data_IF_868960677582
#
_entry.id   IF_868960677582
#
_cell.length_a   1.000
_cell.length_b   1.000
_cell.length_c   1.000
_cell.angle_alpha   90.00
_cell.angle_beta   90.00
_cell.angle_gamma   90.00
#
_symmetry.space_group_name_H-M   'P 1'
#
loop_
_entity.id
_entity.type
_entity.pdbx_description
1 polymer ?
#
# COMPACT_ATOMS: atom_id res chain seq x y z
N UNK A 1 -23.99 -17.63 10.20
CA UNK A 1 -23.04 -17.05 10.06
C UNK A 1 -22.85 -16.09 11.34
N UNK A 2 -22.46 -16.20 12.40
CA UNK A 2 -21.92 -15.28 13.48
C UNK A 2 -21.20 -13.68 12.34
N UNK A 3 -21.52 -13.04 12.89
CA UNK A 3 -21.44 -11.56 12.08
C UNK A 3 -19.88 -11.37 12.15
N UNK A 4 -18.58 -11.77 13.52
CA UNK A 4 -17.59 -11.72 13.23
C UNK A 4 -16.85 -12.61 12.26
N UNK A 5 -17.73 -13.96 11.98
CA UNK A 5 -16.91 -14.78 10.80
C UNK A 5 -17.38 -13.80 9.65
N UNK A 6 -18.24 -13.87 9.43
CA UNK A 6 -18.45 -13.33 8.14
C UNK A 6 -17.68 -12.07 7.68
N UNK A 7 -17.34 -10.87 8.59
CA UNK A 7 -16.26 -9.93 8.46
C UNK A 7 -15.52 -10.56 8.14
N UNK A 8 -14.71 -11.23 8.87
CA UNK A 8 -13.33 -12.13 8.72
C UNK A 8 -12.91 -12.87 7.63
N UNK A 9 -13.99 -13.35 7.12
CA UNK A 9 -14.15 -13.89 5.87
C UNK A 9 -13.90 -12.84 4.49
N UNK A 10 -14.74 -11.67 4.77
CA UNK A 10 -14.21 -10.61 3.56
C UNK A 10 -12.93 -10.10 3.97
N UNK A 11 -12.65 -9.79 5.30
CA UNK A 11 -11.18 -9.36 5.12
C UNK A 11 -10.16 -10.33 4.93
N UNK A 12 -10.28 -11.56 4.86
CA UNK A 12 -9.51 -12.79 3.63
C UNK A 12 -9.33 -12.62 2.55
N UNK A 13 -10.59 -12.53 2.24
CA UNK A 13 -11.00 -12.38 0.31
C UNK A 13 -10.44 -11.13 0.20
N UNK A 14 -10.92 -10.19 0.55
CA UNK A 14 -9.92 -8.58 0.29
C UNK A 14 -8.35 -8.79 0.26
N UNK A 15 -7.58 -9.09 1.43
CA UNK A 15 -5.73 -9.48 1.32
C UNK A 15 -5.79 -10.63 0.52
N UNK A 16 -6.49 -11.62 -0.08
CA UNK A 16 -6.06 -12.25 -1.38
C UNK A 16 -6.09 -11.72 -2.62
N UNK A 17 -6.93 -10.81 -2.37
CA UNK A 17 -7.03 -10.21 -3.84
C UNK A 17 -6.14 -9.02 -3.84
N UNK A 18 -5.80 -8.33 -2.61
CA UNK A 18 -5.09 -7.17 -2.53
C UNK A 18 -3.46 -7.85 -2.99
N UNK A 19 -3.16 -9.37 -3.33
CA UNK A 19 -2.12 -9.78 -3.19
C UNK A 19 -1.98 -9.67 -4.95
N UNK A 20 -2.71 -9.89 -5.68
CA UNK A 20 -2.87 -9.68 -7.19
C UNK A 20 -2.28 -8.73 -7.71
N UNK A 21 -2.83 -7.46 -6.59
CA UNK A 21 -2.16 -6.33 -7.56
C UNK A 21 -0.91 -5.77 -7.73
N UNK A 22 -0.67 -5.98 -6.71
CA UNK A 22 1.23 -6.34 -7.43
C UNK A 22 1.89 -7.12 -7.85
N UNK A 23 1.52 -8.49 -8.24
CA UNK A 23 1.90 -9.20 -9.74
C UNK A 23 1.25 -8.44 -10.97
N UNK A 24 0.08 -7.95 -11.08
CA UNK A 24 -0.51 -7.49 -12.35
C UNK A 24 0.41 -6.03 -12.11
N UNK A 25 0.28 -5.81 -11.05
CA UNK A 25 1.96 -4.51 -11.78
C UNK A 25 2.81 -4.71 -12.51
N UNK A 26 3.57 -6.02 -11.95
CA UNK A 26 4.29 -6.42 -12.33
C UNK A 26 4.25 -6.85 -13.70
N UNK A 27 3.06 -7.41 -14.26
CA UNK A 27 3.27 -8.13 -15.75
C UNK A 27 2.74 -6.68 -16.64
N UNK A 28 1.75 -5.51 -15.90
CA UNK A 28 1.42 -4.73 -16.90
C UNK A 28 2.78 -4.05 -17.27
N UNK A 29 2.85 -3.85 -18.62
CA UNK A 29 4.37 -2.89 -19.28
C UNK A 29 4.00 -1.37 -19.24
N UNK A 30 3.10 -1.06 -18.48
CA UNK A 30 2.65 0.67 -18.52
C UNK A 30 4.11 0.74 -17.08
N UNK A 31 4.46 2.30 -16.91
CA UNK A 31 4.99 2.72 -16.75
C UNK A 31 4.22 3.36 -15.14
N UNK A 32 4.95 3.43 -13.93
CA UNK A 32 4.21 3.48 -13.04
C UNK A 32 3.38 4.66 -13.13
N UNK A 33 3.33 5.59 -13.68
CA UNK A 33 2.12 6.89 -13.49
C UNK A 33 1.21 6.01 -14.54
N UNK A 34 1.43 5.49 -15.49
CA UNK A 34 0.13 5.64 -16.84
C UNK A 34 -0.32 4.57 -16.16
N UNK A 35 0.01 3.77 -15.00
CA UNK A 35 -0.60 2.23 -14.23
C UNK A 35 -1.47 2.94 -13.01
N UNK A 36 -0.96 3.98 -12.40
CA UNK A 36 -2.10 4.55 -11.27
C UNK A 36 -2.74 5.14 -11.97
N UNK A 37 -2.46 6.15 -12.99
CA UNK A 37 -3.82 7.17 -13.33
C UNK A 37 -4.58 6.05 -14.32
N UNK A 38 -5.02 4.96 -14.99
CA UNK A 38 -5.82 3.96 -15.42
C UNK A 38 -6.57 3.49 -14.43
N UNK A 39 -5.54 3.31 -13.05
CA UNK A 39 -6.47 2.11 -12.23
C UNK A 39 -7.12 3.23 -11.34
N UNK A 40 -6.64 4.66 -10.94
CA UNK A 40 -7.98 5.81 -10.46
C UNK A 40 -9.29 6.16 -11.14
N UNK A 41 -8.41 6.20 -12.34
CA UNK A 41 -9.78 6.72 -13.45
C UNK A 41 -10.56 5.64 -13.52
N UNK A 42 -10.04 4.14 -13.75
CA UNK A 42 -11.47 2.84 -14.03
C UNK A 42 -11.90 2.95 -12.25
N UNK A 43 -11.48 2.96 -11.38
CA UNK A 43 -12.20 3.35 -10.13
C UNK A 43 -13.32 4.56 -10.17
N UNK A 44 -13.17 5.49 -10.68
CA UNK A 44 -13.55 6.90 -9.99
C UNK A 44 -14.57 6.86 -11.03
N UNK A 45 -14.32 5.95 -12.15
CA UNK A 45 -15.91 6.16 -13.44
C UNK A 45 -16.52 4.58 -12.62
N UNK A 46 -15.93 3.51 -12.37
CA UNK A 46 -17.05 2.70 -11.49
C UNK A 46 -18.07 3.48 -10.22
N UNK A 47 -16.97 3.83 -9.37
CA UNK A 47 -18.03 4.92 -8.35
C UNK A 47 -19.16 6.00 -9.42
N UNK A 48 -18.55 6.44 -9.76
CA UNK A 48 -19.41 7.31 -10.11
C UNK A 48 -21.33 6.49 -10.52
N UNK A 49 -20.91 5.35 -11.43
CA UNK A 49 -22.30 4.57 -12.41
C UNK A 49 -22.47 3.80 -10.81
N UNK A 50 -22.11 3.74 -9.78
CA UNK A 50 -22.75 2.95 -8.77
C UNK A 50 -24.06 4.04 -8.01
N UNK A 51 -25.01 3.82 -8.42
CA UNK A 51 -26.44 4.44 -7.62
C UNK A 51 -26.20 4.66 -6.15
N UNK A 52 -25.74 3.71 -5.21
CA UNK A 52 -25.41 3.72 -3.81
C UNK A 52 -24.75 4.55 -3.42
N UNK A 53 -23.40 5.15 -4.35
CA UNK A 53 -22.70 6.36 -3.89
C UNK A 53 -23.40 7.32 -3.61
N UNK A 54 -23.90 7.70 -4.55
CA UNK A 54 -24.72 9.44 -4.64
C UNK A 54 -25.97 9.22 -3.30
N UNK A 55 -26.80 7.72 -3.34
CA UNK A 55 -27.90 8.39 -2.25
C UNK A 55 -26.91 8.59 -0.76
N UNK A 56 -26.13 8.42 -0.63
CA UNK A 56 -24.47 8.56 0.39
C UNK A 56 -24.30 9.88 0.63
N UNK A 57 -24.24 10.58 -0.59
CA UNK A 57 -23.15 11.90 -0.30
C UNK A 57 -24.19 12.64 0.32
N UNK A 58 -23.68 13.18 1.36
CA UNK A 58 -24.30 14.56 2.08
C UNK A 58 -23.29 15.52 1.49
N UNK A 59 -24.21 17.06 1.62
CA UNK A 59 -23.30 18.35 1.20
C UNK A 59 -22.49 18.28 2.26
N UNK A 60 -21.26 18.81 1.48
CA UNK A 60 -19.50 18.40 1.78
C UNK A 60 -19.03 20.31 2.35
N UNK A 61 -18.74 20.36 3.26
CA UNK A 61 -18.24 21.67 3.58
C UNK A 61 -16.69 21.94 3.07
N UNK A 62 -16.43 23.19 2.86
CA UNK A 62 -14.95 23.15 2.10
C UNK A 62 -14.22 22.71 2.85
N UNK A 63 -13.89 22.67 4.07
CA UNK A 63 -13.04 21.67 5.11
C UNK A 63 -13.12 20.48 4.48
N UNK A 64 -13.81 19.85 4.34
CA UNK A 64 -14.57 18.31 4.27
C UNK A 64 -13.37 18.23 2.57
N UNK A 65 -13.73 19.21 1.93
CA UNK A 65 -13.12 19.05 0.35
C UNK A 65 -11.57 18.95 0.45
N UNK A 66 -11.34 20.02 0.90
CA UNK A 66 -9.72 19.73 1.14
C UNK A 66 -8.94 18.82 1.99
N UNK A 67 -9.87 18.21 3.12
CA UNK A 67 -9.20 16.78 3.82
C UNK A 67 -9.52 15.48 2.82
N UNK A 68 -10.99 15.62 1.81
CA UNK A 68 -10.34 14.91 0.58
C UNK A 68 -9.71 15.03 -0.21
N UNK A 69 -9.46 16.18 -0.73
CA UNK A 69 -7.98 16.42 -1.53
C UNK A 69 -6.88 15.24 -0.89
N UNK A 70 -5.98 16.26 0.37
CA UNK A 70 -5.57 15.94 0.98
C UNK A 70 -4.86 14.02 1.18
N UNK A 71 -6.27 13.79 1.65
CA UNK A 71 -6.34 12.06 1.05
C UNK A 71 -5.91 11.64 -0.04
N UNK A 72 -6.45 12.32 -0.83
CA UNK A 72 -6.57 11.83 -2.59
C UNK A 72 -4.99 12.06 -3.18
N UNK A 73 -4.31 13.20 -2.49
CA UNK A 73 -3.17 13.22 -2.80
C UNK A 73 -2.32 12.19 -1.74
N UNK A 74 -1.63 11.89 -1.01
CA UNK A 74 -1.82 10.77 -0.13
C UNK A 74 -1.55 9.37 -0.95
N UNK A 75 -3.08 9.37 -1.27
CA UNK A 75 -3.31 7.54 -1.92
C UNK A 75 -2.84 7.87 -3.01
N UNK A 76 -2.69 8.40 -3.84
CA UNK A 76 -2.29 8.80 -5.33
C UNK A 76 -0.69 8.72 -5.43
N UNK A 77 0.53 9.37 -4.27
CA UNK A 77 1.28 9.07 -3.77
C UNK A 77 2.42 7.55 -3.67
N UNK A 78 1.26 7.05 -2.33
CA UNK A 78 1.48 5.56 -2.22
C UNK A 78 1.35 4.43 -3.31
N UNK A 79 0.69 5.04 -3.79
CA UNK A 79 0.49 4.18 -5.23
C UNK A 79 1.72 4.26 -6.38
N UNK A 80 1.89 5.47 -6.64
CA UNK A 80 2.94 5.72 -7.14
C UNK A 80 4.46 5.34 -6.86
N UNK A 81 4.36 5.26 -5.35
CA UNK A 81 5.94 4.97 -4.73
C UNK A 81 5.43 3.62 -4.44
N UNK A 82 4.53 2.53 -4.60
CA UNK A 82 4.36 1.09 -4.75
C UNK A 82 4.51 0.73 -5.29
N UNK A 83 3.54 1.24 -6.92
CA UNK A 83 4.10 0.56 -8.75
C UNK A 83 6.04 1.00 -8.87
N UNK A 84 6.28 2.05 -8.41
CA UNK A 84 7.39 2.45 -8.83
C UNK A 84 8.50 1.08 -7.44
N UNK A 85 8.37 1.14 -7.09
CA UNK A 85 9.40 -0.13 -6.25
C UNK A 85 9.26 -1.32 -6.77
N UNK A 86 8.21 -1.57 -7.69
CA UNK A 86 7.67 -3.02 -8.18
C UNK A 86 8.26 -2.50 -9.55
N UNK A 87 8.60 -1.61 -10.43
CA UNK A 87 9.19 -1.46 -11.90
C UNK A 87 10.50 -1.19 -11.25
N UNK A 88 11.31 -0.59 -10.76
CA UNK A 88 12.72 -0.25 -10.08
C UNK A 88 13.16 -1.69 -9.85
N UNK A 89 12.47 -2.64 -9.25
CA UNK A 89 12.88 -3.51 -8.31
C UNK A 89 12.65 -5.19 -9.68
N UNK A 90 11.67 -4.27 -10.06
CA UNK A 90 11.43 -5.89 -10.91
C UNK A 90 10.72 -6.82 -10.22
N UNK A 91 10.35 -6.80 -9.09
CA UNK A 91 9.98 -8.05 -8.00
C UNK A 91 8.65 -7.22 -7.04
N UNK A 92 7.67 -8.16 -7.39
CA UNK A 92 6.22 -7.97 -7.07
C UNK A 92 6.54 -8.15 -4.84
N UNK A 93 7.32 -9.41 -4.96
CA UNK A 93 7.40 -10.37 -3.34
C UNK A 93 8.55 -8.73 -2.92
N UNK A 94 9.28 -8.44 -3.34
CA UNK A 94 10.22 -7.02 -2.93
C UNK A 94 9.01 -6.09 -2.34
N UNK A 95 8.71 -5.35 -3.30
CA UNK A 95 7.44 -4.56 -3.01
C UNK A 95 6.56 -4.41 -2.08
N UNK A 96 5.29 -5.78 -2.00
CA UNK A 96 5.34 -6.04 -0.68
C UNK A 96 5.86 -6.79 0.68
N UNK A 97 6.76 -6.91 0.69
CA UNK A 97 7.58 -7.10 1.60
C UNK A 97 7.96 -5.79 1.98
N UNK A 98 8.61 -4.83 1.67
CA UNK A 98 8.44 -3.63 2.02
C UNK A 98 7.10 -3.15 2.47
N UNK A 99 6.30 -3.27 2.18
CA UNK A 99 4.84 -2.80 2.74
C UNK A 99 4.47 -3.49 3.99
N UNK A 100 4.72 -4.83 4.00
CA UNK A 100 4.95 -5.05 4.98
C UNK A 100 5.87 -3.80 6.58
N UNK A 101 6.40 -3.11 6.45
CA UNK A 101 6.63 -1.95 6.89
C UNK A 101 5.83 -1.08 7.57
N UNK A 102 4.80 -0.89 7.26
CA UNK A 102 3.54 -0.55 7.59
C UNK A 102 3.19 -0.62 8.93
N UNK A 103 3.34 -2.19 9.63
CA UNK A 103 2.95 -2.13 10.90
C UNK A 103 3.93 -1.64 11.82
N UNK A 104 5.66 -1.60 11.49
CA UNK A 104 6.31 -0.43 12.22
C UNK A 104 5.86 0.60 12.33
N UNK A 105 5.55 1.15 10.95
CA UNK A 105 5.00 2.74 11.05
C UNK A 105 3.99 2.92 12.07
N UNK A 106 3.12 2.10 11.39
CA UNK A 106 2.09 2.05 12.81
C UNK A 106 2.13 1.83 13.62
N UNK A 107 2.88 0.68 14.11
CA UNK A 107 2.83 0.93 15.84
C UNK A 107 3.71 1.93 16.32
N UNK A 108 4.15 2.88 15.68
CA UNK A 108 5.19 4.15 15.98
C UNK A 108 4.56 5.53 15.67
N UNK A 109 3.42 5.47 15.22
CA UNK A 109 2.45 6.60 14.78
C UNK A 109 1.20 6.48 15.26
N UNK A 110 0.84 5.58 15.52
CA UNK A 110 -0.71 5.01 16.48
C UNK A 110 -0.68 6.17 17.57
N UNK A 111 0.23 5.63 18.11
CA UNK A 111 0.58 6.19 20.14
C UNK A 111 0.37 7.49 19.77
N UNK A 112 1.06 8.23 19.10
CA UNK A 112 1.59 9.35 18.82
C UNK A 112 0.92 10.43 18.33
N UNK A 113 0.02 9.89 17.39
CA UNK A 113 -1.74 10.55 17.23
C UNK A 113 -2.52 10.26 17.77
N UNK A 114 -3.08 9.50 18.25
CA UNK A 114 -4.15 9.11 19.11
C UNK A 114 -3.81 9.15 20.45
N UNK A 115 -2.85 9.12 21.35
CA UNK A 115 -2.16 9.31 22.65
C UNK A 115 -2.18 8.68 23.56
N UNK A 116 -1.91 7.24 22.52
CA UNK A 116 -1.83 5.83 23.38
C UNK A 116 -0.75 5.53 23.94
N UNK A 117 -0.33 4.48 24.45
CA UNK A 117 0.37 4.31 25.50
C UNK A 117 1.18 3.16 24.03
N UNK A 118 2.75 3.39 24.08
CA UNK A 118 3.19 2.34 23.11
C UNK A 118 3.56 1.32 23.16
N UNK A 119 3.20 -0.04 22.85
CA UNK A 119 3.07 -1.21 23.14
C UNK A 119 4.66 -2.10 22.56
N UNK A 120 5.66 -1.93 23.56
CA UNK A 120 6.57 -2.57 23.02
C UNK A 120 6.40 -4.31 21.95
N UNK A 121 5.56 -4.85 22.59
CA UNK A 121 5.17 -5.78 21.37
C UNK A 121 5.19 -5.34 20.06
N UNK A 122 4.37 -4.70 19.67
CA UNK A 122 3.87 -4.43 18.15
C UNK A 122 5.12 -3.61 17.55
N UNK A 123 6.03 -2.81 18.55
CA UNK A 123 7.22 -2.40 18.23
C UNK A 123 8.60 -3.29 17.30
N UNK A 124 8.24 -4.33 18.75
CA UNK A 124 9.47 -5.15 17.85
C UNK A 124 8.93 -6.48 16.77
N UNK A 125 8.13 -6.70 16.48
CA UNK A 125 7.20 -7.27 15.26
C UNK A 125 7.40 -6.46 14.42
N UNK A 126 7.04 -5.47 14.25
CA UNK A 126 7.42 -4.40 13.03
C UNK A 126 9.42 -4.28 12.87
N UNK A 127 10.07 -4.63 13.67
CA UNK A 127 10.65 -3.93 13.87
C UNK A 127 11.68 -5.44 13.54
N UNK A 128 11.26 -6.64 13.66
CA UNK A 128 11.59 -8.09 12.68
C UNK A 128 11.15 -7.62 11.22
N UNK A 129 9.99 -7.20 10.95
CA UNK A 129 9.56 -7.52 9.47
C UNK A 129 10.83 -6.55 8.36
N UNK A 130 11.11 -5.20 9.15
CA UNK A 130 12.29 -4.67 8.94
C UNK A 130 13.67 -5.30 8.50
N UNK A 131 13.58 -5.96 9.81
CA UNK A 131 15.03 -6.86 9.73
C UNK A 131 14.75 -8.06 8.74
N UNK A 132 13.53 -8.64 8.20
CA UNK A 132 13.71 -9.32 6.91
C UNK A 132 13.89 -9.26 6.19
N UNK A 133 13.22 -7.87 5.66
CA UNK A 133 13.67 -6.91 4.10
C UNK A 133 15.00 -6.63 4.24
N UNK A 134 15.66 -6.44 5.31
CA UNK A 134 17.39 -6.00 4.81
C UNK A 134 18.02 -7.56 4.15
N UNK A 135 17.68 -8.99 5.50
CA UNK A 135 17.87 -9.95 4.65
C UNK A 135 17.46 -10.30 2.99
N UNK A 136 16.24 -10.09 2.67
CA UNK A 136 15.90 -10.47 1.54
C UNK A 136 16.23 -9.53 0.79
N UNK A 137 17.10 -8.22 0.92
CA UNK A 137 17.71 -7.22 0.29
C UNK A 137 19.02 -7.93 -0.18
N UNK A 138 19.72 -8.59 1.21
CA UNK A 138 21.08 -8.97 0.48
C UNK A 138 21.03 -10.36 -0.30
N UNK A 139 19.94 -11.00 -0.19
CA UNK A 139 19.48 -12.20 -0.96
C UNK A 139 19.47 -11.77 -2.37
N UNK A 140 18.68 -10.71 -3.17
CA UNK A 140 18.79 -10.34 -4.16
C UNK A 140 19.52 -9.77 -4.70
N UNK A 141 20.55 -9.35 -3.99
CA UNK A 141 21.82 -8.19 -4.88
C UNK A 141 23.06 -9.08 -5.33
N UNK A 142 22.97 -10.20 -4.59
CA UNK A 142 23.71 -11.36 -4.74
C UNK A 142 23.81 -12.33 -5.91
N UNK A 143 22.29 -12.28 -6.49
CA UNK A 143 21.90 -13.21 -7.92
C UNK A 143 21.83 -12.16 -8.98
N UNK A 144 21.91 -11.71 -9.40
CA UNK A 144 21.64 -10.73 -10.66
C UNK A 144 22.66 -9.82 -10.92
N UNK A 145 23.17 -10.02 -12.17
CA UNK A 145 24.10 -8.99 -12.94
C UNK A 145 23.69 -7.97 -13.85
N UNK A 146 21.93 -8.06 -13.67
CA UNK A 146 20.96 -7.35 -14.05
C UNK A 146 21.24 -5.82 -13.25
N UNK A 147 21.24 -4.65 -14.29
CA UNK A 147 21.59 -3.24 -13.23
C UNK A 147 19.84 -2.87 -12.83
N UNK A 148 19.66 -3.79 -11.64
CA UNK A 148 18.06 -3.42 -11.35
C UNK A 148 18.61 -2.26 -9.48
N UNK A 149 17.88 -1.59 -9.97
CA UNK A 149 17.86 -0.09 -9.07
C UNK A 149 17.37 -1.01 -7.21
N UNK A 150 17.86 -1.87 -6.94
CA UNK A 150 17.21 -2.46 -5.63
C UNK A 150 17.24 -1.68 -4.30
N UNK A 151 17.96 -0.84 -4.58
CA UNK A 151 17.71 0.38 -3.28
C UNK A 151 16.97 1.29 -3.40
N UNK A 152 16.68 1.77 -4.76
CA UNK A 152 15.86 2.79 -4.88
C UNK A 152 14.15 2.10 -4.55
N UNK A 153 14.22 1.06 -5.40
CA UNK A 153 12.88 0.02 -5.32
C UNK A 153 12.59 -0.34 -3.82
N UNK A 154 13.64 -0.53 -3.29
CA UNK A 154 13.49 -0.38 -1.45
C UNK A 154 13.01 0.59 -0.09
N UNK A 155 14.03 1.48 -0.79
CA UNK A 155 12.93 3.00 -0.35
C UNK A 155 11.93 3.72 -1.05
N UNK A 156 11.42 3.36 -2.13
CA UNK A 156 10.66 3.65 -2.43
C UNK A 156 8.94 2.79 -2.41
N UNK A 157 9.53 1.80 -2.03
CA UNK A 157 8.52 0.70 -1.39
C UNK A 157 8.23 0.45 0.33
N UNK A 158 9.07 1.43 1.07
CA UNK A 158 9.11 1.48 2.46
C UNK A 158 8.36 2.85 2.06
N UNK A 159 8.76 3.85 1.20
CA UNK A 159 7.90 5.37 1.43
C UNK A 159 6.54 5.10 1.18
N UNK A 160 5.87 3.98 0.60
CA UNK A 160 4.54 3.41 0.08
C UNK A 160 4.08 2.75 1.49
N UNK A 161 4.54 2.70 2.36
CA UNK A 161 4.27 1.54 3.60
C UNK A 161 3.47 2.97 4.89
#
# INVERSE_FOLDING_TARGET
MKPRVKALAFLHVAVFLWGFTAILGKLISYGSFNLVWHRMLITAAVYFCMPAVWKGITPLNKKDWLVFLGIGVIVAFHWLTFYGSIKLGNSASLTLACLGSASFFSALLDPLINRKSFQARELLLGLLVVCGILIIHGSFQAKDGVKTHYTMAILTGIVSA
#
